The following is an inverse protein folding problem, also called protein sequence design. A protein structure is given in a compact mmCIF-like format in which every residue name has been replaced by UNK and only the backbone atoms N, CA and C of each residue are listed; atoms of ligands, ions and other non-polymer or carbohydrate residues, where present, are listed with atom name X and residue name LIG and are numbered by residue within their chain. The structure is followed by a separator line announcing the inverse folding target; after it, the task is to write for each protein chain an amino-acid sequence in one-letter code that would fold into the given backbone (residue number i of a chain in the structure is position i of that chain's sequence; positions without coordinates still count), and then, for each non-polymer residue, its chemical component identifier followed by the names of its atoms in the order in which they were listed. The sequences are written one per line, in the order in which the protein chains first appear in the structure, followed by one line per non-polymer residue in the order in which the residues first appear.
data_IF_093456987897
#
_entry.id   IF_093456987897
#
_cell.length_a   1.000
_cell.length_b   1.000
_cell.length_c   1.000
_cell.angle_alpha   90.00
_cell.angle_beta   90.00
_cell.angle_gamma   90.00
#
_symmetry.space_group_name_H-M   'P 1'
#
loop_
_entity.id
_entity.type
_entity.pdbx_description
1 polymer ?
#
# COMPACT_ATOMS: atom_id res chain seq x y z
N UNK A 1 -5.08 -25.20 3.33
CA UNK A 1 -5.26 -25.53 1.31
C UNK A 1 -4.23 -25.50 0.46
N UNK A 2 -3.44 -26.18 0.01
CA UNK A 2 -3.03 -25.75 -0.82
C UNK A 2 -3.26 -25.37 -2.50
N UNK A 3 -3.09 -24.38 -2.39
CA UNK A 3 -3.60 -23.80 -4.15
C UNK A 3 -2.69 -24.41 -4.94
N UNK A 4 -2.83 -25.52 -5.45
CA UNK A 4 -2.53 -26.15 -6.88
C UNK A 4 -2.77 -25.13 -8.15
N UNK A 5 -2.31 -24.19 -8.32
CA UNK A 5 -2.07 -23.71 -9.62
C UNK A 5 -1.69 -24.32 -10.50
N UNK A 6 -2.54 -25.79 -10.84
CA UNK A 6 -2.18 -26.48 -12.08
C UNK A 6 -3.23 -25.62 -13.17
N UNK A 7 -2.60 -24.54 -13.84
CA UNK A 7 -3.00 -24.33 -15.01
C UNK A 7 -1.76 -24.67 -15.64
N UNK A 8 -1.67 -25.59 -16.67
CA UNK A 8 -0.77 -25.80 -17.38
C UNK A 8 -0.83 -24.18 -18.87
N UNK A 9 -0.47 -23.64 -18.45
CA UNK A 9 -0.89 -22.21 -18.76
C UNK A 9 0.24 -20.99 -18.67
N UNK A 10 0.76 -20.47 -19.43
CA UNK A 10 1.28 -19.00 -19.01
C UNK A 10 0.21 -17.85 -19.98
N UNK A 11 0.04 -17.25 -18.68
CA UNK A 11 -0.70 -15.55 -19.35
C UNK A 11 0.01 -14.58 -19.42
N UNK A 12 0.53 -13.77 -20.41
CA UNK A 12 0.99 -12.42 -20.32
C UNK A 12 0.24 -11.43 -21.08
N UNK A 13 0.28 -10.17 -20.76
CA UNK A 13 -0.96 -8.82 -21.40
C UNK A 13 0.57 -7.75 -21.79
N UNK A 14 0.43 -7.48 -23.25
CA UNK A 14 1.34 -6.77 -23.26
C UNK A 14 0.98 -5.45 -22.79
N UNK A 15 1.14 -3.96 -23.06
CA UNK A 15 0.95 -2.42 -22.96
C UNK A 15 0.30 -2.07 -23.61
N UNK A 16 -0.53 -2.55 -24.88
CA UNK A 16 -1.82 -2.38 -25.31
C UNK A 16 -2.82 -3.14 -25.01
N UNK A 17 -2.83 -3.79 -23.75
CA UNK A 17 -3.64 -4.79 -23.28
C UNK A 17 -4.08 -6.40 -24.27
N UNK A 18 -3.63 -6.51 -25.24
CA UNK A 18 -3.32 -7.61 -25.80
C UNK A 18 -2.75 -8.71 -24.77
N UNK A 19 -3.54 -9.97 -24.71
CA UNK A 19 -3.18 -11.37 -23.63
C UNK A 19 -3.17 -12.30 -24.40
N UNK A 20 -2.20 -12.41 -24.06
CA UNK A 20 -1.36 -14.18 -24.90
C UNK A 20 -1.38 -14.89 -23.83
N UNK A 21 -1.74 -16.27 -24.72
CA UNK A 21 -2.02 -17.36 -23.61
C UNK A 21 -0.66 -18.75 -24.25
N UNK A 22 -0.09 -19.02 -23.42
CA UNK A 22 0.70 -20.49 -24.00
C UNK A 22 0.49 -21.75 -23.27
N UNK A 23 -0.17 -22.73 -24.09
CA UNK A 23 -0.28 -23.96 -23.07
C UNK A 23 1.22 -24.75 -22.94
N UNK A 24 1.33 -24.93 -21.86
CA UNK A 24 2.44 -25.75 -21.46
C UNK A 24 2.20 -27.36 -21.81
N UNK A 25 3.12 -28.25 -22.38
CA UNK A 25 2.84 -29.60 -22.17
C UNK A 25 3.02 -30.01 -20.62
N UNK A 26 2.49 -31.61 -20.40
CA UNK A 26 1.66 -31.58 -18.92
C UNK A 26 2.94 -32.22 -18.28
N UNK A 27 4.48 -32.51 -19.48
CA UNK A 27 5.87 -32.58 -18.68
C UNK A 27 6.78 -31.50 -18.29
N UNK A 28 6.00 -30.16 -18.76
CA UNK A 28 6.95 -29.14 -18.93
C UNK A 28 6.91 -28.85 -17.32
N UNK A 29 7.62 -28.10 -16.76
CA UNK A 29 7.49 -27.24 -15.13
C UNK A 29 7.13 -26.35 -15.54
N UNK A 30 6.20 -25.35 -15.39
CA UNK A 30 6.06 -23.83 -15.22
C UNK A 30 6.98 -22.73 -14.51
N UNK A 31 7.68 -23.49 -13.49
CA UNK A 31 8.38 -22.50 -13.10
C UNK A 31 9.60 -22.15 -14.09
N UNK A 32 9.94 -22.99 -14.66
CA UNK A 32 11.31 -23.30 -15.61
C UNK A 32 10.70 -22.73 -16.80
N UNK A 33 9.51 -23.00 -17.20
CA UNK A 33 9.28 -22.72 -18.62
C UNK A 33 9.07 -20.39 -18.21
N UNK A 34 8.65 -20.27 -17.56
CA UNK A 34 8.65 -19.07 -17.00
C UNK A 34 9.39 -18.25 -16.83
N UNK A 35 10.46 -18.78 -16.19
CA UNK A 35 11.75 -18.58 -16.15
C UNK A 35 12.94 -18.51 -17.52
N UNK A 36 12.71 -19.24 -18.20
CA UNK A 36 13.16 -19.23 -19.47
C UNK A 36 12.68 -18.16 -20.42
N UNK A 37 10.94 -17.94 -20.50
CA UNK A 37 10.30 -16.99 -21.47
C UNK A 37 10.77 -15.59 -20.38
N UNK A 38 10.73 -15.55 -19.32
CA UNK A 38 11.49 -14.01 -18.75
C UNK A 38 12.95 -13.73 -19.55
N UNK A 39 13.83 -14.67 -19.49
CA UNK A 39 15.02 -14.64 -20.14
C UNK A 39 15.03 -14.81 -21.57
N UNK A 40 14.44 -14.86 -21.99
CA UNK A 40 14.37 -14.91 -23.76
C UNK A 40 13.29 -13.42 -24.17
N UNK A 41 12.63 -12.96 -23.09
CA UNK A 41 11.42 -11.79 -23.12
C UNK A 41 12.71 -10.09 -23.25
N UNK A 42 13.47 -10.49 -22.14
CA UNK A 42 14.17 -9.52 -21.54
C UNK A 42 15.89 -9.59 -21.55
N UNK A 43 16.19 -10.42 -22.46
CA UNK A 43 17.51 -10.67 -23.05
C UNK A 43 18.20 -10.49 -21.13
N UNK A 44 19.47 -12.13 -21.06
CA UNK A 44 20.06 -12.03 -19.67
C UNK A 44 20.49 -11.18 -19.79
N UNK A 45 20.86 -10.65 -18.71
CA UNK A 45 22.06 -9.88 -18.20
C UNK A 45 21.15 -7.94 -17.88
N UNK A 46 20.22 -7.47 -18.58
CA UNK A 46 19.67 -6.59 -18.61
C UNK A 46 18.88 -6.00 -16.85
N UNK A 47 19.54 -5.05 -17.14
CA UNK A 47 19.38 -3.96 -16.09
C UNK A 47 18.21 -3.23 -16.44
N UNK A 48 16.91 -3.78 -16.16
CA UNK A 48 15.73 -2.77 -16.44
C UNK A 48 15.61 -2.01 -15.66
N UNK A 49 14.65 -0.96 -16.09
CA UNK A 49 14.41 0.28 -15.96
C UNK A 49 12.87 0.12 -16.13
N UNK A 50 11.90 0.42 -14.84
CA UNK A 50 10.40 0.12 -14.92
C UNK A 50 9.82 1.11 -13.88
N UNK A 51 8.78 2.00 -13.97
CA UNK A 51 8.64 2.89 -12.82
C UNK A 51 8.11 2.02 -12.06
N UNK A 52 7.00 1.09 -12.69
CA UNK A 52 6.36 -0.03 -11.15
C UNK A 52 6.70 -1.06 -11.66
N UNK A 53 7.07 -2.39 -10.61
CA UNK A 53 6.71 -3.59 -11.00
C UNK A 53 5.90 -4.23 -10.00
N UNK A 54 5.30 -5.05 -10.44
CA UNK A 54 4.38 -5.72 -9.86
C UNK A 54 4.55 -7.16 -9.65
N UNK A 55 4.08 -8.00 -8.77
CA UNK A 55 4.89 -9.64 -8.03
C UNK A 55 3.22 -10.38 -7.78
N UNK A 56 2.28 -9.80 -8.21
CA UNK A 56 1.21 -10.93 -7.18
C UNK A 56 1.01 -11.76 -8.15
N UNK A 57 0.49 -13.17 -7.56
CA UNK A 57 0.46 -14.60 -7.35
C UNK A 57 1.65 -14.84 -8.32
N UNK A 58 3.35 -14.70 -7.92
CA UNK A 58 4.58 -14.71 -8.30
C UNK A 58 5.22 -15.78 -7.05
N UNK A 59 4.44 -16.20 -6.16
CA UNK A 59 4.99 -16.63 -4.79
C UNK A 59 5.64 -18.04 -5.07
N UNK A 60 5.38 -18.52 -6.72
CA UNK A 60 6.00 -19.94 -7.22
C UNK A 60 7.35 -19.41 -8.42
N UNK A 61 6.94 -18.54 -8.14
CA UNK A 61 8.38 -18.00 -9.36
C UNK A 61 9.83 -17.06 -9.19
N UNK A 62 10.47 -18.14 -8.99
CA UNK A 62 12.55 -17.56 -8.38
C UNK A 62 12.38 -16.86 -10.08
N UNK A 63 12.95 -15.53 -9.67
CA UNK A 63 13.50 -14.69 -11.20
C UNK A 63 14.90 -14.76 -10.91
N UNK A 64 15.83 -15.20 -11.86
CA UNK A 64 16.92 -14.81 -12.12
C UNK A 64 17.65 -14.27 -11.68
N UNK A 65 19.03 -14.61 -10.83
CA UNK A 65 19.73 -13.52 -10.00
C UNK A 65 20.78 -11.88 -10.87
N UNK A 66 20.76 -12.37 -12.32
CA UNK A 66 21.26 -11.77 -13.28
C UNK A 66 20.17 -10.48 -13.94
N UNK A 67 18.78 -10.86 -13.40
CA UNK A 67 17.48 -9.94 -13.85
C UNK A 67 17.66 -8.60 -12.53
N UNK A 68 18.00 -7.83 -12.78
CA UNK A 68 17.85 -6.86 -11.87
C UNK A 68 16.84 -5.62 -12.46
N UNK A 69 15.80 -5.23 -11.60
CA UNK A 69 14.85 -4.13 -11.79
C UNK A 69 15.47 -3.07 -11.11
N UNK A 70 15.71 -1.56 -11.61
CA UNK A 70 15.07 -0.59 -11.11
C UNK A 70 13.77 0.24 -10.81
N UNK A 71 13.53 0.58 -10.12
CA UNK A 71 12.12 1.36 -10.06
C UNK A 71 11.84 2.08 -8.86
N UNK A 72 10.37 3.11 -8.93
CA UNK A 72 10.18 3.88 -8.56
C UNK A 72 8.98 2.93 -7.24
N UNK A 73 8.26 2.56 -7.90
CA UNK A 73 7.40 1.46 -7.14
C UNK A 73 7.14 -0.20 -7.12
N UNK A 74 6.28 -0.45 -6.15
CA UNK A 74 6.28 -1.92 -6.36
C UNK A 74 5.06 -2.42 -5.85
N UNK A 75 4.13 -3.07 -6.36
CA UNK A 75 3.25 -3.70 -5.26
C UNK A 75 3.74 -5.25 -5.99
N UNK A 76 3.33 -6.01 -4.04
CA UNK A 76 3.55 -7.30 -4.11
C UNK A 76 2.74 -7.91 -2.84
N UNK A 77 2.48 -9.06 -2.19
CA UNK A 77 2.08 -9.29 -1.06
C UNK A 77 3.54 -9.22 -0.31
N UNK A 78 3.79 -8.85 1.26
CA UNK A 78 4.92 -9.39 1.88
C UNK A 78 5.42 -10.45 2.33
N UNK A 79 4.86 -11.54 2.07
CA UNK A 79 4.48 -12.54 2.32
C UNK A 79 6.08 -13.04 1.23
N UNK A 80 5.73 -12.87 0.23
CA UNK A 80 7.16 -13.03 -0.30
C UNK A 80 8.59 -12.06 -1.21
N UNK A 81 8.65 -10.88 -0.25
CA UNK A 81 9.08 -9.89 -0.77
C UNK A 81 10.12 -10.23 -1.20
N UNK A 82 10.93 -10.56 0.24
CA UNK A 82 12.17 -10.92 0.34
C UNK A 82 12.89 -12.04 -0.45
N UNK A 83 12.42 -13.02 -1.58
CA UNK A 83 12.55 -13.91 -2.68
C UNK A 83 12.86 -12.73 -3.83
N UNK A 84 12.06 -11.67 -4.18
CA UNK A 84 12.64 -10.57 -4.71
C UNK A 84 13.28 -9.71 -4.36
N UNK A 85 13.57 -9.68 -3.34
CA UNK A 85 14.59 -8.17 -3.51
C UNK A 85 16.07 -8.16 -3.78
N UNK A 86 16.17 -9.47 -4.00
CA UNK A 86 17.63 -9.50 -4.74
C UNK A 86 17.53 -9.23 -6.30
N UNK A 87 16.30 -9.26 -6.70
CA UNK A 87 15.81 -8.99 -8.32
C UNK A 87 15.66 -6.98 -8.37
N UNK A 88 16.10 -6.72 -7.17
CA UNK A 88 15.86 -4.88 -6.94
C UNK A 88 17.04 -4.09 -6.66
N UNK A 89 17.40 -3.23 -7.34
CA UNK A 89 18.35 -2.21 -6.95
C UNK A 89 18.77 -1.86 -6.04
N UNK A 90 19.84 -1.73 -5.48
CA UNK A 90 19.50 -1.02 -4.18
C UNK A 90 19.26 0.78 -4.66
N UNK A 91 19.87 0.98 -5.69
CA UNK A 91 18.96 2.38 -5.70
C UNK A 91 17.65 2.94 -5.68
N UNK A 92 16.71 1.79 -5.70
CA UNK A 92 15.35 2.03 -5.96
C UNK A 92 14.85 2.47 -4.44
N UNK A 93 15.93 2.13 -3.53
CA UNK A 93 15.24 1.97 -1.98
C UNK A 93 15.72 3.65 -1.34
N UNK A 94 14.63 4.54 -0.87
CA UNK A 94 13.30 4.06 -0.41
C UNK A 94 12.53 4.37 -1.76
N UNK A 95 11.47 3.06 -1.75
CA UNK A 95 10.54 3.35 -2.76
C UNK A 95 10.18 4.41 -2.72
N UNK A 96 9.39 4.99 -3.62
CA UNK A 96 8.32 5.93 -4.43
C UNK A 96 7.20 6.03 -3.49
N UNK A 97 6.22 4.70 -3.86
CA UNK A 97 5.28 4.47 -3.51
C UNK A 97 5.33 2.74 -3.06
N UNK A 98 5.20 1.91 -2.26
CA UNK A 98 4.89 0.14 -1.98
C UNK A 98 3.37 0.12 -1.99
N UNK A 99 2.64 -0.98 -2.84
CA UNK A 99 1.19 -1.28 -2.75
C UNK A 99 1.51 -2.88 -2.35
N UNK A 100 1.35 -2.54 -1.09
CA UNK A 100 1.21 -4.28 -0.70
C UNK A 100 0.03 -4.77 0.25
N UNK A 101 0.05 -5.91 0.13
CA UNK A 101 -0.68 -7.08 1.02
C UNK A 101 0.10 -7.33 1.92
N UNK A 102 -0.75 -7.09 3.39
CA UNK A 102 0.01 -7.32 4.61
C UNK A 102 -0.66 -8.65 5.71
N UNK A 103 -0.06 -9.78 5.54
CA UNK A 103 -0.75 -10.86 5.79
C UNK A 103 -0.30 -11.18 7.32
N UNK A 104 0.83 -10.71 7.56
CA UNK A 104 1.18 -11.03 9.25
C UNK A 104 1.37 -9.44 9.93
N UNK A 105 1.42 -9.49 11.29
CA UNK A 105 1.52 -8.66 11.94
C UNK A 105 3.64 -8.54 12.04
N UNK A 106 4.12 -9.11 11.67
CA UNK A 106 5.32 -9.53 11.81
C UNK A 106 5.84 -8.74 10.25
N UNK A 107 4.95 -8.37 9.50
CA UNK A 107 5.37 -7.60 8.48
C UNK A 107 5.51 -6.29 8.70
N UNK A 108 4.95 -5.29 9.84
CA UNK A 108 5.01 -3.90 10.01
C UNK A 108 6.45 -3.85 10.18
N UNK A 109 6.98 -4.22 10.26
CA UNK A 109 8.74 -4.25 10.81
C UNK A 109 9.41 -4.27 9.65
N UNK A 110 8.95 -4.42 8.42
CA UNK A 110 10.28 -5.11 7.21
C UNK A 110 10.73 -3.52 6.53
N UNK A 111 11.97 -3.34 6.38
CA UNK A 111 12.87 -2.15 6.24
C UNK A 111 11.82 -1.55 4.48
N UNK A 112 11.20 -2.05 3.71
CA UNK A 112 10.87 -2.27 2.45
C UNK A 112 9.79 -1.21 3.39
N UNK A 113 8.90 -1.50 3.61
CA UNK A 113 7.66 -1.17 3.83
C UNK A 113 7.92 0.14 4.86
N UNK A 114 8.49 -0.02 6.07
CA UNK A 114 9.03 1.15 7.05
C UNK A 114 9.75 2.40 6.03
N UNK A 115 9.99 2.53 5.10
CA UNK A 115 11.26 3.23 4.32
C UNK A 115 10.39 3.95 3.38
N UNK A 116 9.27 3.18 2.62
CA UNK A 116 8.48 3.96 1.91
C UNK A 116 8.54 5.52 2.15
N UNK A 117 8.09 6.02 1.00
CA UNK A 117 7.25 7.23 0.78
C UNK A 117 6.03 7.16 1.00
N UNK A 118 5.48 6.62 0.39
CA UNK A 118 3.63 6.26 0.22
C UNK A 118 3.74 4.60 0.57
N UNK A 119 3.11 4.57 1.66
CA UNK A 119 2.37 3.17 2.16
C UNK A 119 0.85 3.06 1.41
N UNK A 120 0.80 2.25 0.85
CA UNK A 120 -0.84 1.78 0.36
C UNK A 120 -0.98 0.45 0.72
N UNK A 121 -1.83 0.04 1.64
CA UNK A 121 -1.92 -1.49 2.49
C UNK A 121 -3.55 -1.09 1.76
N UNK A 122 -2.98 -2.49 0.39
CA UNK A 122 -4.49 -3.31 -0.48
C UNK A 122 -5.39 -4.03 0.99
N UNK A 123 -4.65 -5.31 1.44
CA UNK A 123 -5.35 -5.96 2.23
C UNK A 123 -4.65 -6.41 3.39
N UNK A 124 -5.21 -6.18 4.76
CA UNK A 124 -4.39 -6.78 5.93
C UNK A 124 -5.17 -7.28 6.84
N UNK A 125 -4.71 -7.73 8.20
CA UNK A 125 -4.98 -8.17 9.28
C UNK A 125 -5.72 -7.22 10.03
N UNK A 126 -7.07 -7.99 10.82
CA UNK A 126 -7.59 -7.14 11.83
C UNK A 126 -6.29 -6.50 13.18
N UNK A 127 -6.75 -5.51 13.11
CA UNK A 127 -6.10 -4.18 13.94
C UNK A 127 -4.60 -3.78 13.46
N UNK A 128 -4.11 -4.17 12.01
CA UNK A 128 -2.97 -3.73 11.09
C UNK A 128 -2.87 -2.37 10.80
N UNK A 129 -4.14 -1.43 10.85
CA UNK A 129 -3.99 0.16 11.34
C UNK A 129 -3.52 0.93 12.31
N UNK A 130 -3.89 0.28 13.55
CA UNK A 130 -3.66 0.54 15.15
C UNK A 130 -1.74 -0.37 15.42
N UNK A 131 -1.26 -1.16 14.57
CA UNK A 131 0.14 -1.40 14.90
C UNK A 131 0.56 -1.09 13.77
N UNK A 132 0.44 -0.41 12.58
CA UNK A 132 0.80 0.30 10.94
C UNK A 132 1.14 1.68 12.20
N UNK A 133 0.16 2.14 12.76
CA UNK A 133 -0.26 3.69 13.58
C UNK A 133 1.35 3.83 14.53
N UNK A 134 1.39 2.51 15.34
CA UNK A 134 2.66 1.93 16.67
C UNK A 134 4.24 2.03 15.71
N UNK A 135 4.32 1.04 15.03
CA UNK A 135 5.27 0.54 14.17
C UNK A 135 6.12 1.31 13.44
N UNK A 136 5.20 1.81 12.32
CA UNK A 136 5.79 2.62 10.93
C UNK A 136 5.99 4.04 11.13
N UNK A 137 6.69 3.92 10.31
CA UNK A 137 7.38 5.47 9.96
C UNK A 137 7.01 6.55 8.78
N UNK A 138 6.07 5.70 8.03
CA UNK A 138 5.61 6.23 7.21
C UNK A 138 4.60 7.26 7.26
N UNK A 139 5.05 8.44 6.37
CA UNK A 139 4.45 9.64 6.62
C UNK A 139 2.84 9.59 5.97
N UNK A 140 2.88 8.99 4.92
CA UNK A 140 1.94 8.61 4.10
C UNK A 140 1.46 7.29 3.83
N UNK A 141 0.32 6.84 4.46
CA UNK A 141 -0.29 5.28 4.52
C UNK A 141 -1.87 5.58 3.52
N UNK A 142 -2.23 4.65 3.43
CA UNK A 142 -3.45 5.11 2.35
C UNK A 142 -3.45 3.27 2.39
N UNK A 143 -5.12 3.34 3.03
CA UNK A 143 -5.62 1.36 3.28
C UNK A 143 -6.65 1.67 1.74
N UNK A 144 -6.87 1.09 1.04
CA UNK A 144 -7.68 0.64 0.06
C UNK A 144 -8.58 -0.50 0.44
N UNK A 145 -8.56 -1.62 1.04
CA UNK A 145 -9.74 -2.68 1.33
C UNK A 145 -9.93 -3.21 2.04
N UNK A 146 -8.75 -2.52 3.47
CA UNK A 146 -9.26 -2.79 5.03
C UNK A 146 -10.68 -1.79 4.56
N UNK A 147 -11.79 -2.39 5.30
CA UNK A 147 -12.46 -1.75 5.79
C UNK A 147 -12.23 -1.76 7.58
N UNK A 148 -12.57 -0.18 7.65
CA UNK A 148 -12.58 0.75 9.12
C UNK A 148 -13.85 0.57 10.02
N UNK A 149 -13.40 0.21 10.90
CA UNK A 149 -15.06 0.71 11.79
C UNK A 149 -14.66 1.66 12.19
N UNK A 150 -15.60 2.87 12.54
CA UNK A 150 -15.27 4.14 13.37
C UNK A 150 -14.96 3.97 14.68
N UNK A 151 -14.85 3.20 15.35
CA UNK A 151 -14.01 2.50 17.03
C UNK A 151 -12.44 2.72 16.49
N UNK A 152 -12.14 2.13 15.45
CA UNK A 152 -10.70 2.29 15.57
C UNK A 152 -10.09 3.80 14.97
N UNK A 153 -11.08 4.53 13.74
CA UNK A 153 -10.38 5.80 13.27
C UNK A 153 -10.39 6.73 14.87
N UNK A 154 -11.59 6.62 15.36
CA UNK A 154 -11.42 7.48 16.87
C UNK A 154 -10.23 7.03 17.91
N UNK A 155 -9.99 5.35 18.02
CA UNK A 155 -8.65 5.11 18.59
C UNK A 155 -7.57 5.66 18.38
N UNK A 156 -7.46 5.32 16.94
CA UNK A 156 -6.11 6.95 16.04
C UNK A 156 -6.06 7.67 16.75
N UNK A 157 -7.06 8.34 16.36
CA UNK A 157 -6.96 9.96 16.91
C UNK A 157 -7.20 10.47 18.15
N UNK A 158 -7.40 9.41 19.25
CA UNK A 158 -7.16 10.06 20.09
C UNK A 158 -5.78 9.37 21.01
N UNK A 159 -4.89 8.10 20.13
CA UNK A 159 -3.93 7.84 20.46
C UNK A 159 -2.59 8.98 19.86
N UNK A 160 -2.88 9.94 18.63
CA UNK A 160 -2.11 10.71 18.00
C UNK A 160 -2.45 12.13 18.98
N UNK A 161 -3.69 12.55 19.54
CA UNK A 161 -3.63 13.53 20.12
C UNK A 161 -3.13 13.58 21.23
N UNK A 162 -3.14 11.98 22.32
CA UNK A 162 -2.23 11.71 23.48
C UNK A 162 -0.82 12.03 23.76
N UNK A 163 -0.33 11.28 22.40
CA UNK A 163 0.90 10.47 22.69
C UNK A 163 1.87 11.42 21.57
N UNK A 164 0.86 12.15 20.66
CA UNK A 164 1.62 12.79 19.50
C UNK A 164 2.10 11.73 18.15
N UNK A 165 2.21 12.47 17.68
CA UNK A 165 2.46 11.90 16.04
C UNK A 165 3.04 13.01 14.99
N UNK A 166 3.82 12.66 14.07
CA UNK A 166 4.69 13.74 13.50
C UNK A 166 3.61 14.33 12.42
N UNK A 167 4.19 15.67 12.42
CA UNK A 167 3.69 16.87 11.61
C UNK A 167 3.74 16.79 10.10
N UNK A 168 2.33 16.38 9.46
CA UNK A 168 2.77 15.88 7.93
C UNK A 168 2.19 14.66 7.61
N UNK A 169 2.26 14.03 8.82
CA UNK A 169 1.61 12.26 8.39
C UNK A 169 0.51 12.78 8.52
N UNK A 170 0.03 11.44 7.00
CA UNK A 170 -1.70 11.48 6.60
C UNK A 170 -2.02 9.95 6.54
N UNK A 171 -2.97 9.69 6.89
CA UNK A 171 -3.55 8.40 6.94
C UNK A 171 -4.99 8.51 6.44
N UNK A 172 -4.93 7.68 4.95
CA UNK A 172 -6.26 7.57 3.99
C UNK A 172 -7.30 6.55 4.19
N UNK A 173 -8.26 6.70 4.60
CA UNK A 173 -9.12 5.50 4.78
C UNK A 173 -10.36 5.57 3.68
N UNK A 174 -10.50 4.12 3.32
CA UNK A 174 -11.50 3.87 1.95
C UNK A 174 -12.98 3.52 3.17
N UNK A 175 -14.02 4.76 2.87
CA UNK A 175 -15.45 4.99 3.85
C UNK A 175 -16.25 3.94 3.45
N UNK A 176 -16.30 2.90 4.56
CA UNK A 176 -17.16 1.39 4.13
C UNK A 176 -18.67 2.19 4.01
N UNK A 177 -18.99 2.55 4.97
CA UNK A 177 -20.94 3.39 4.68
C UNK A 177 -21.06 4.09 3.55
N UNK A 178 -20.28 4.34 2.52
CA UNK A 178 -20.50 4.92 1.46
C UNK A 178 -20.97 3.91 0.36
N UNK A 179 -22.53 3.99 0.46
CA UNK A 179 -23.22 3.11 -0.50
C UNK A 179 -23.08 3.29 -2.33
N UNK A 180 -21.95 4.02 -2.36
CA UNK A 180 -21.30 4.61 -3.94
C UNK A 180 -19.51 4.48 -3.91
N UNK A 181 -19.22 3.91 -4.73
CA UNK A 181 -18.02 3.05 -5.12
C UNK A 181 -17.15 4.63 -5.74
N UNK A 182 -16.94 5.36 -5.65
CA UNK A 182 -16.26 6.78 -6.07
C UNK A 182 -15.16 7.07 -5.41
N UNK A 183 -14.30 7.56 -6.51
CA UNK A 183 -12.71 7.93 -5.63
C UNK A 183 -12.81 9.01 -5.13
N UNK A 184 -13.68 9.21 -4.25
CA UNK A 184 -14.29 10.51 -3.30
C UNK A 184 -14.55 9.93 -2.02
N UNK A 185 -14.58 8.59 -1.74
CA UNK A 185 -15.29 8.12 -0.73
C UNK A 185 -13.91 7.99 -0.07
N UNK A 186 -12.89 8.72 0.76
CA UNK A 186 -11.96 8.63 1.80
C UNK A 186 -12.14 9.41 2.81
N UNK A 187 -11.89 8.87 4.23
CA UNK A 187 -11.33 9.68 5.25
C UNK A 187 -9.93 10.13 5.13
N UNK A 188 -9.52 11.30 5.08
CA UNK A 188 -8.57 11.71 5.04
C UNK A 188 -7.88 12.06 6.80
N UNK A 189 -7.08 11.55 7.42
CA UNK A 189 -6.67 12.35 8.43
C UNK A 189 -4.91 12.98 9.00
N UNK A 190 -4.87 13.87 8.80
CA UNK A 190 -3.98 14.46 8.96
C UNK A 190 -3.07 15.00 10.44
N UNK A 191 -2.18 15.16 10.17
CA UNK A 191 -1.20 16.09 11.82
C UNK A 191 -0.97 17.03 11.19
N UNK A 192 -1.86 18.82 11.91
CA UNK A 192 -1.14 19.81 11.09
C UNK A 192 -0.43 20.63 12.39
N UNK A 193 0.13 21.92 12.13
CA UNK A 193 0.30 22.51 13.27
C UNK A 193 -0.52 22.97 14.04
N UNK A 194 -0.47 23.50 15.51
CA UNK A 194 -1.24 24.12 16.02
C UNK A 194 -1.57 25.55 15.59
N UNK A 195 -0.95 26.00 15.28
CA UNK A 195 -0.82 27.39 14.73
C UNK A 195 -1.57 27.65 13.33
N UNK A 196 -1.85 26.69 12.75
CA UNK A 196 -3.06 26.36 11.57
C UNK A 196 -4.57 26.29 12.25
N UNK A 197 -5.09 26.54 13.33
CA UNK A 197 -6.41 26.15 14.06
C UNK A 197 -7.08 27.72 13.84
N UNK A 198 -6.79 28.68 13.35
CA UNK A 198 -6.91 29.91 13.83
C UNK A 198 -7.14 30.74 12.15
N UNK A 199 -8.83 30.07 11.44
CA UNK A 199 -9.44 30.61 10.45
C UNK A 199 -11.23 30.55 10.84
N UNK A 200 -11.48 29.60 11.91
CA UNK A 200 -13.33 29.23 11.86
C UNK A 200 -14.05 29.75 13.15
N UNK A 201 -13.10 30.10 14.17
CA UNK A 201 -13.57 30.27 15.62
C UNK A 201 -13.82 32.12 15.75
N UNK A 202 -14.29 32.97 14.79
CA UNK A 202 -14.28 34.09 14.76
C UNK A 202 -15.14 34.73 14.25
N UNK A 203 -16.26 34.09 14.81
CA UNK A 203 -17.82 35.00 14.68
C UNK A 203 -18.69 34.59 15.61
N UNK A 204 -18.66 34.19 16.93
CA UNK A 204 -19.69 34.59 17.88
C UNK A 204 -19.42 35.55 18.80
N UNK A 205 -20.04 37.04 18.72
CA UNK A 205 -20.04 37.97 19.67
C UNK A 205 -21.22 37.73 20.62
N UNK A 206 -20.17 37.80 22.34
CA UNK A 206 -21.07 37.25 22.98
C UNK A 206 -21.89 38.88 23.08
N UNK A 207 -23.87 37.71 22.95
CA UNK A 207 -24.70 39.01 23.05
C UNK A 207 -25.33 39.19 24.53
N UNK A 208 -24.84 40.03 25.00
CA UNK A 208 -24.76 40.92 26.04
C UNK A 208 -26.09 40.95 26.28
N UNK A 209 -26.83 40.49 27.54
CA UNK A 209 -28.13 40.40 28.42
C UNK A 209 -28.63 42.13 28.91
N UNK A 210 -29.41 42.81 27.98
CA UNK A 210 -30.06 43.82 29.13
C UNK A 210 -31.57 43.48 29.51
N UNK A 211 -31.91 44.32 30.73
CA UNK A 211 -33.10 44.19 31.69
C UNK A 211 -34.63 44.46 31.12
N UNK A 212 -35.48 44.15 31.92
CA UNK A 212 -37.02 44.34 31.84
C UNK A 212 -37.56 46.16 31.42
N UNK A 213 -38.67 46.09 30.61
CA UNK A 213 -39.36 47.30 30.65
C UNK A 213 -40.73 46.67 31.45
N UNK A 214 -40.73 47.76 32.75
CA UNK A 214 -41.76 48.55 33.48
C UNK A 214 -42.30 49.36 33.43
N UNK A 215 -43.22 49.86 32.74
CA UNK A 215 -44.48 50.91 32.55
C UNK A 215 -45.83 50.20 32.29
#
# INVERSE_FOLDING_TARGET
MTDNYTDNELRFKNARGKDFKIILPSNVNPEKAMSKLLYSYLEASSKIYVNRLSLYGMSWLSLPADLIFRINELRCSLSYIDEFLANIDQSSFPLKKLRAAIDTPNHLNHSVLTSAKELIVVDGFDGAPQLINENNTNKSVTFEMSSFCTPDLVSLVNNWKDNGKEIGTTFKFFNYDSVILDDKNYIVVEVVPITLKRETDATEEPCCSKKPRQS
#
